data_IF_010547888935
#
_entry.id   IF_010547888935
#
_cell.length_a   1.000
_cell.length_b   1.000
_cell.length_c   1.000
_cell.angle_alpha   90.00
_cell.angle_beta   90.00
_cell.angle_gamma   90.00
#
_symmetry.space_group_name_H-M   'P 1'
#
loop_
_entity.id
_entity.type
_entity.pdbx_description
1 polymer ?
#
# COMPACT_ATOMS: atom_id res chain seq x y z
N UNK A 1 10.48 6.07 8.44
CA UNK A 1 10.06 6.05 6.57
C UNK A 1 8.97 5.46 6.78
N UNK A 2 8.15 5.50 5.42
CA UNK A 2 7.16 5.01 5.42
C UNK A 2 6.92 3.63 5.31
N UNK A 3 7.59 2.70 4.91
CA UNK A 3 7.89 1.70 4.94
C UNK A 3 7.90 1.24 6.36
N UNK A 4 8.19 1.40 7.68
CA UNK A 4 8.54 1.16 8.98
C UNK A 4 7.23 1.36 9.73
N UNK A 5 6.84 2.51 9.63
CA UNK A 5 5.40 2.73 9.80
C UNK A 5 4.19 2.06 9.16
N UNK A 6 4.37 1.37 7.97
CA UNK A 6 3.21 0.72 7.54
C UNK A 6 3.38 -1.01 7.68
N UNK A 7 5.09 -1.43 7.98
CA UNK A 7 5.09 -2.85 8.88
C UNK A 7 4.57 -2.46 10.13
N UNK A 8 4.42 -1.79 11.14
CA UNK A 8 4.16 -1.32 12.44
C UNK A 8 2.76 -1.65 12.70
N UNK A 9 2.12 -1.18 11.53
CA UNK A 9 0.76 -0.75 11.53
C UNK A 9 -0.18 -2.14 10.86
N UNK A 10 0.52 -2.69 10.17
CA UNK A 10 0.11 -4.09 9.55
C UNK A 10 0.15 -5.46 10.79
N UNK A 11 0.92 -5.52 11.34
CA UNK A 11 1.36 -5.78 12.65
C UNK A 11 0.91 -5.79 13.76
N UNK A 12 0.48 -4.50 13.39
CA UNK A 12 -0.96 -4.03 14.76
C UNK A 12 -2.12 -5.20 14.64
N UNK A 13 -2.45 -4.51 12.86
CA UNK A 13 -3.88 -4.86 12.55
C UNK A 13 -4.01 -6.64 12.82
N UNK A 14 -2.74 -7.27 12.20
CA UNK A 14 -2.95 -8.60 12.34
C UNK A 14 -2.87 -9.44 14.14
N UNK A 15 -2.44 -8.85 15.31
CA UNK A 15 -2.13 -8.95 16.22
C UNK A 15 -4.00 -8.91 16.64
N UNK A 16 -4.63 -7.59 16.53
CA UNK A 16 -6.02 -7.38 16.97
C UNK A 16 -6.74 -8.20 16.08
N UNK A 17 -6.97 -8.98 14.46
CA UNK A 17 -7.46 -9.86 13.98
C UNK A 17 -7.46 -11.35 15.06
N UNK A 18 -6.22 -11.49 15.21
CA UNK A 18 -5.45 -12.56 15.81
C UNK A 18 -6.48 -13.07 17.44
N UNK A 19 -6.40 -11.85 18.10
CA UNK A 19 -6.68 -11.75 19.32
C UNK A 19 -8.64 -11.77 19.50
N UNK A 20 -8.75 -11.18 18.65
CA UNK A 20 -10.63 -11.35 17.56
C UNK A 20 -11.06 -12.31 17.62
N UNK A 21 -10.16 -13.53 17.03
CA UNK A 21 -10.13 -14.74 16.84
C UNK A 21 -10.64 -15.04 15.18
N UNK A 22 -10.14 -13.96 14.50
CA UNK A 22 -10.76 -13.89 13.26
C UNK A 22 -9.41 -14.65 12.37
N UNK A 23 -9.04 -15.85 12.36
CA UNK A 23 -7.73 -16.20 11.76
C UNK A 23 -7.14 -16.04 10.33
N UNK A 24 -8.56 -16.24 9.97
CA UNK A 24 -8.15 -16.01 8.35
C UNK A 24 -8.00 -14.68 7.89
N UNK A 25 -8.70 -13.44 8.70
CA UNK A 25 -8.12 -11.94 8.16
C UNK A 25 -6.47 -11.57 9.01
N UNK A 26 -6.40 -12.25 9.98
CA UNK A 26 -5.03 -12.38 10.38
C UNK A 26 -4.14 -13.10 9.26
N UNK A 27 -3.69 -14.50 8.28
CA UNK A 27 -3.71 -14.75 7.87
C UNK A 27 -3.18 -13.86 6.55
N UNK A 28 -4.73 -13.03 5.92
CA UNK A 28 -4.87 -12.31 4.73
C UNK A 28 -3.38 -10.86 4.88
N UNK A 29 -4.14 -10.29 6.32
CA UNK A 29 -2.85 -9.07 6.79
C UNK A 29 -1.51 -9.39 6.70
N UNK A 30 -1.78 -10.63 7.03
CA UNK A 30 0.31 -11.11 7.08
C UNK A 30 0.69 -10.99 5.11
N UNK A 31 -0.09 -11.81 4.41
CA UNK A 31 0.09 -11.40 3.21
C UNK A 31 0.14 -10.19 2.56
N UNK A 32 -0.72 -9.32 3.09
CA UNK A 32 -0.39 -8.15 2.18
C UNK A 32 1.69 -7.14 2.51
N UNK A 33 1.23 -7.06 1.08
CA UNK A 33 2.57 -6.35 1.40
C UNK A 33 2.80 -4.68 0.74
N UNK A 34 3.88 -4.01 1.33
CA UNK A 34 3.88 -2.90 1.14
C UNK A 34 3.29 -2.42 -0.27
N UNK A 35 4.12 -3.37 -1.32
CA UNK A 35 3.46 -2.54 -2.52
C UNK A 35 2.25 -2.68 -2.98
N UNK A 36 1.38 -3.18 -2.11
CA UNK A 36 -0.20 -3.07 -2.40
C UNK A 36 -0.94 -1.81 -1.80
N UNK A 37 -0.29 -1.24 -1.14
CA UNK A 37 -1.05 0.65 -0.32
C UNK A 37 -0.15 1.34 -1.27
N UNK A 38 0.67 1.41 -2.32
CA UNK A 38 1.90 2.15 -2.77
C UNK A 38 0.58 2.53 -4.21
N UNK A 39 -0.17 1.90 -5.16
CA UNK A 39 -0.86 2.49 -5.83
C UNK A 39 -2.33 3.26 -5.34
N UNK A 40 -2.61 3.02 -3.85
CA UNK A 40 -3.71 3.69 -3.28
C UNK A 40 -3.24 5.04 -2.58
N UNK A 41 -1.84 5.00 -2.18
CA UNK A 41 -1.18 6.25 -1.67
C UNK A 41 -0.83 7.28 -2.51
N UNK A 42 -0.60 6.83 -4.01
CA UNK A 42 -0.58 7.61 -5.06
C UNK A 42 -1.61 8.02 -5.79
N UNK A 43 -2.80 7.77 -5.75
CA UNK A 43 -4.02 7.73 -6.26
C UNK A 43 -4.29 9.00 -5.00
N UNK A 44 -4.47 8.98 -3.67
CA UNK A 44 -5.12 9.72 -2.69
C UNK A 44 -4.49 11.04 -2.87
N UNK A 45 -3.33 10.98 -3.06
CA UNK A 45 -2.25 12.09 -2.69
C UNK A 45 -2.68 12.99 -3.91
N UNK A 46 -2.20 14.41 -4.15
CA UNK A 46 -3.41 15.13 -4.76
C UNK A 46 -2.25 15.86 -5.52
N UNK A 47 -0.81 16.00 -4.96
CA UNK A 47 0.45 16.13 -5.04
C UNK A 47 1.34 15.22 -5.59
N UNK A 48 1.67 15.12 -7.11
CA UNK A 48 2.61 13.85 -7.20
C UNK A 48 4.31 14.04 -7.13
N UNK A 49 4.54 15.17 -6.09
CA UNK A 49 5.94 15.25 -5.79
C UNK A 49 5.92 14.85 -4.19
N UNK A 50 4.86 15.47 -3.35
CA UNK A 50 4.19 14.78 -1.82
C UNK A 50 4.24 13.40 -2.26
N UNK A 51 3.42 12.70 -3.25
CA UNK A 51 3.53 11.29 -3.44
C UNK A 51 4.99 10.48 -3.54
N UNK A 52 5.71 11.24 -4.37
CA UNK A 52 7.37 10.74 -4.85
C UNK A 52 7.99 10.45 -3.80
N UNK A 53 8.22 11.45 -2.98
CA UNK A 53 8.61 11.60 -1.77
C UNK A 53 8.21 10.55 -0.59
N UNK A 54 7.07 10.46 -0.60
CA UNK A 54 6.45 9.48 0.50
C UNK A 54 6.95 8.00 0.54
N UNK A 55 6.71 7.61 -1.31
CA UNK A 55 7.00 6.61 -1.77
C UNK A 55 8.45 6.08 -1.63
N UNK A 56 9.44 7.13 -1.20
CA UNK A 56 10.64 7.09 -1.37
C UNK A 56 11.63 6.91 -2.73
N UNK A 57 10.89 7.15 -3.94
CA UNK A 57 11.33 7.11 -5.14
C UNK A 57 12.35 8.57 -5.66
N UNK A 58 13.42 7.90 -6.26
CA UNK A 58 14.31 9.23 -6.59
C UNK A 58 13.61 9.86 -7.88
N UNK A 59 12.71 9.23 -9.01
CA UNK A 59 12.04 9.73 -10.19
C UNK A 59 10.45 10.08 -10.15
N UNK A 60 9.71 10.68 -10.78
CA UNK A 60 8.13 11.00 -10.22
C UNK A 60 7.77 10.22 -11.56
N UNK A 61 8.46 9.82 -12.51
CA UNK A 61 7.92 9.03 -13.70
C UNK A 61 7.59 7.87 -13.16
N UNK A 62 8.08 6.97 -12.40
CA UNK A 62 7.13 5.46 -11.63
C UNK A 62 6.22 5.69 -10.92
N UNK A 63 6.05 6.89 -10.18
CA UNK A 63 4.98 7.52 -9.59
C UNK A 63 3.76 8.08 -10.34
N UNK A 64 4.18 8.38 -11.52
CA UNK A 64 3.16 8.64 -12.30
C UNK A 64 2.65 7.59 -13.50
N UNK A 65 3.42 6.79 -13.78
CA UNK A 65 2.90 5.84 -14.84
C UNK A 65 2.43 4.57 -14.16
N UNK A 66 2.65 3.98 -12.78
CA UNK A 66 2.65 3.36 -12.13
C UNK A 66 1.36 3.21 -11.02
N UNK A 67 1.90 3.68 -10.28
CA UNK A 67 0.97 4.23 -9.31
C UNK A 67 -0.24 4.87 -9.35
N UNK A 68 -0.52 6.10 -9.88
CA UNK A 68 -1.95 7.17 -10.22
C UNK A 68 -2.89 6.02 -10.79
N UNK A 69 -3.78 5.28 -10.36
CA UNK A 69 -4.86 4.21 -10.96
C UNK A 69 -6.52 5.02 -11.11
N UNK A 70 -6.45 6.33 -11.39
CA UNK A 70 -7.29 7.15 -11.66
C UNK A 70 -7.89 6.89 -12.74
N UNK A 71 -9.66 5.71 -13.14
CA UNK A 71 -9.74 5.41 -14.09
C UNK A 71 -9.74 4.22 -14.24
N UNK A 72 -8.59 3.83 -14.34
CA UNK A 72 -7.65 2.01 -15.05
C UNK A 72 -8.51 0.92 -13.97
N UNK A 73 -9.39 0.42 -14.73
CA UNK A 73 -9.81 -1.04 -14.21
C UNK A 73 -8.40 -1.92 -14.79
N UNK A 74 -7.68 -2.70 -14.24
CA UNK A 74 -6.67 -3.32 -14.18
C UNK A 74 -7.84 -4.43 -14.95
N UNK A 75 -7.14 -5.62 -15.67
CA UNK A 75 -7.72 -6.84 -15.89
C UNK A 75 -6.61 -7.58 -15.06
N UNK A 76 -6.65 -8.68 -14.73
CA UNK A 76 -5.98 -9.73 -13.66
C UNK A 76 -5.03 -10.11 -15.08
N UNK A 77 -3.44 -9.92 -14.88
CA UNK A 77 -3.09 -10.72 -15.36
C UNK A 77 -3.09 -12.32 -14.73
N UNK A 78 -3.33 -13.53 -16.13
CA UNK A 78 -3.45 -14.79 -15.34
C UNK A 78 -2.69 -15.69 -13.93
#
# INVERSE_FOLDING_TARGET
>A
MLRNRWDDAREAARSLAASEGRVDDAERIQQFQFKDIRPKAASEITDIADANLLLGHSEQEITKRVYRRIGAVAQPSK
#
